data_IF_791508246360
#
_entry.id   IF_791508246360
#
_cell.length_a   1.000
_cell.length_b   1.000
_cell.length_c   1.000
_cell.angle_alpha   90.00
_cell.angle_beta   90.00
_cell.angle_gamma   90.00
#
_symmetry.space_group_name_H-M   'P 1'
#
loop_
_entity.id
_entity.type
_entity.pdbx_description
1 polymer ?
#
# COMPACT_ATOMS: atom_id res chain seq x y z
N UNK A 1 -9.08 34.59 15.39
CA UNK A 1 -9.32 35.09 16.35
C UNK A 1 -9.88 33.32 16.81
N UNK A 2 -10.67 32.81 15.82
CA UNK A 2 -11.63 31.54 16.05
C UNK A 2 -10.70 30.41 15.84
N UNK A 3 -9.99 30.41 15.05
CA UNK A 3 -8.91 29.47 14.35
C UNK A 3 -7.78 28.92 15.84
N UNK A 4 -6.99 30.03 15.91
CA UNK A 4 -6.42 29.88 16.71
C UNK A 4 -6.62 29.53 18.36
N UNK A 5 -8.00 29.68 18.89
CA UNK A 5 -8.61 29.28 19.85
C UNK A 5 -9.11 27.66 20.19
N UNK A 6 -9.47 26.91 18.97
CA UNK A 6 -9.47 25.71 18.83
C UNK A 6 -8.63 24.64 18.18
N UNK A 7 -7.68 25.14 18.00
CA UNK A 7 -5.87 24.56 18.06
C UNK A 7 -5.66 24.42 19.64
N UNK A 8 -6.03 25.27 20.27
CA UNK A 8 -5.82 25.03 21.88
C UNK A 8 -6.39 24.20 21.99
N UNK A 9 -7.80 23.69 21.72
CA UNK A 9 -8.35 22.73 22.41
C UNK A 9 -8.29 21.55 21.51
N UNK A 10 -6.88 21.59 20.46
CA UNK A 10 -6.98 20.10 19.92
C UNK A 10 -7.79 20.02 18.70
N UNK A 11 -8.67 20.57 18.23
CA UNK A 11 -9.84 20.56 17.42
C UNK A 11 -9.45 21.16 16.58
N UNK A 12 -9.82 20.34 15.01
CA UNK A 12 -9.78 20.33 14.06
C UNK A 12 -10.83 21.40 13.53
N UNK A 13 -10.97 22.76 12.48
CA UNK A 13 -12.12 23.32 11.81
C UNK A 13 -13.15 22.67 11.30
N UNK A 14 -14.50 22.50 11.04
CA UNK A 14 -15.36 21.69 10.27
C UNK A 14 -15.37 22.23 8.88
N UNK A 15 -15.50 22.94 8.84
CA UNK A 15 -15.08 23.94 7.68
C UNK A 15 -14.08 23.46 6.52
N UNK A 16 -13.13 23.13 7.54
CA UNK A 16 -11.79 22.57 6.82
C UNK A 16 -11.69 21.05 6.58
N UNK A 17 -12.48 20.21 7.03
CA UNK A 17 -12.54 18.95 6.85
C UNK A 17 -13.17 18.44 5.05
N UNK A 18 -13.84 19.72 4.38
CA UNK A 18 -14.37 19.11 2.82
C UNK A 18 -13.89 19.07 1.64
N UNK A 19 -13.25 18.01 1.44
CA UNK A 19 -12.52 18.01 0.33
C UNK A 19 -13.20 18.37 -0.73
N UNK A 20 -12.51 18.76 -2.23
CA UNK A 20 -13.14 18.51 -3.43
C UNK A 20 -12.09 17.73 -4.34
N UNK A 21 -12.96 17.22 -5.17
CA UNK A 21 -12.08 15.64 -6.25
C UNK A 21 -12.99 16.39 -7.80
N UNK A 22 -11.24 17.12 -8.21
CA UNK A 22 -12.02 17.10 -9.76
C UNK A 22 -11.58 15.93 -10.84
N UNK A 23 -12.64 15.20 -11.61
CA UNK A 23 -12.85 14.69 -12.10
C UNK A 23 -11.59 14.90 -13.39
N UNK A 24 -10.49 14.11 -12.54
CA UNK A 24 -9.15 14.25 -13.53
C UNK A 24 -9.22 12.63 -13.87
N UNK A 25 -8.67 12.63 -15.30
CA UNK A 25 -8.49 11.40 -16.31
C UNK A 25 -6.77 10.55 -16.05
N UNK A 26 -7.01 9.49 -15.43
CA UNK A 26 -5.48 8.56 -15.38
C UNK A 26 -4.53 8.95 -16.84
N UNK A 27 -5.38 8.66 -18.06
CA UNK A 27 -4.50 8.91 -19.38
C UNK A 27 -5.41 10.05 -20.00
N UNK A 28 -5.03 10.62 -20.49
CA UNK A 28 -5.89 11.78 -21.28
C UNK A 28 -6.60 10.80 -22.88
N UNK A 29 -6.30 9.36 -23.15
CA UNK A 29 -7.34 8.80 -23.88
C UNK A 29 -8.11 7.93 -23.37
N UNK A 30 -8.21 7.48 -22.03
CA UNK A 30 -8.98 6.97 -21.40
C UNK A 30 -10.57 7.02 -21.40
N UNK A 31 -11.26 6.21 -21.53
CA UNK A 31 -12.43 6.85 -21.59
C UNK A 31 -13.27 6.91 -20.36
N UNK A 32 -13.79 8.40 -20.78
CA UNK A 32 -14.40 8.83 -19.73
C UNK A 32 -15.56 8.51 -18.74
N UNK A 33 -16.29 7.53 -19.22
CA UNK A 33 -17.72 7.00 -19.34
C UNK A 33 -17.13 5.69 -17.58
N UNK A 34 -15.86 5.50 -17.88
CA UNK A 34 -15.48 4.31 -17.11
C UNK A 34 -14.94 4.92 -15.13
N UNK A 35 -15.76 4.52 -14.30
CA UNK A 35 -15.12 5.44 -13.31
C UNK A 35 -13.54 5.15 -12.65
N UNK A 36 -12.88 3.99 -13.17
CA UNK A 36 -11.61 3.47 -12.98
C UNK A 36 -10.79 4.27 -13.69
N UNK A 37 -11.17 4.86 -14.49
CA UNK A 37 -10.27 5.54 -15.53
C UNK A 37 -9.75 7.29 -14.50
N UNK A 38 -10.43 7.57 -13.89
CA UNK A 38 -10.66 8.82 -13.09
C UNK A 38 -9.35 8.62 -11.80
N UNK A 39 -9.05 9.71 -11.64
CA UNK A 39 -7.59 9.94 -10.53
C UNK A 39 -8.32 10.43 -8.99
N UNK A 40 -8.43 9.64 -7.80
CA UNK A 40 -9.15 9.78 -6.49
C UNK A 40 -7.92 10.97 -6.11
N UNK A 41 -7.88 11.93 -6.69
CA UNK A 41 -7.27 13.38 -5.99
C UNK A 41 -8.01 14.34 -5.50
N UNK A 42 -7.77 14.44 -3.87
CA UNK A 42 -8.61 15.01 -3.30
C UNK A 42 -8.15 16.37 -2.87
N UNK A 43 -8.49 17.91 -3.30
CA UNK A 43 -8.29 19.28 -3.34
C UNK A 43 -9.04 19.68 -1.46
N UNK A 44 -8.15 19.66 -0.69
CA UNK A 44 -8.36 20.24 0.40
C UNK A 44 -8.55 21.46 0.97
N UNK A 45 -9.18 22.30 1.68
CA UNK A 45 -8.72 23.84 2.13
C UNK A 45 -7.48 24.07 2.24
N UNK A 46 -6.65 25.39 1.54
CA UNK A 46 -5.34 25.79 2.19
C UNK A 46 -5.45 25.51 3.84
N UNK A 47 -5.99 26.23 4.32
CA UNK A 47 -5.35 26.25 5.73
C UNK A 47 -5.44 24.62 6.20
N UNK A 48 -6.16 23.65 6.03
CA UNK A 48 -6.23 22.18 6.18
C UNK A 48 -4.80 21.95 5.77
N UNK A 49 -4.40 22.26 4.77
CA UNK A 49 -2.95 21.35 4.07
C UNK A 49 -2.07 22.30 4.67
N UNK A 50 -2.38 23.28 4.79
CA UNK A 50 -0.79 24.01 6.21
C UNK A 50 -0.93 23.16 7.81
N UNK A 51 -2.17 22.59 7.97
CA UNK A 51 -2.39 21.94 8.98
C UNK A 51 -2.05 20.60 9.46
N UNK A 52 -2.47 19.90 8.36
CA UNK A 52 -1.70 18.25 7.63
C UNK A 52 -0.49 18.33 7.70
N UNK A 53 0.24 19.36 6.73
CA UNK A 53 1.56 19.30 6.39
C UNK A 53 2.83 19.56 7.73
N UNK A 54 2.16 20.16 8.37
CA UNK A 54 2.36 20.80 10.26
C UNK A 54 2.87 19.18 11.02
N UNK A 55 1.32 18.24 10.74
CA UNK A 55 1.39 17.82 11.73
C UNK A 55 2.21 16.15 11.27
N UNK A 56 2.11 16.07 9.96
CA UNK A 56 3.20 15.20 9.30
C UNK A 56 4.08 15.27 9.22
N UNK A 57 4.58 16.68 9.46
CA UNK A 57 6.34 16.66 9.13
C UNK A 57 6.64 16.53 10.99
N UNK A 58 5.60 16.38 11.76
CA UNK A 58 6.03 16.06 13.57
C UNK A 58 5.87 15.08 13.68
N UNK A 59 5.17 14.01 13.26
CA UNK A 59 4.89 13.03 13.26
C UNK A 59 6.10 11.87 12.83
N UNK A 60 6.37 12.08 11.39
CA UNK A 60 7.65 11.49 10.14
C UNK A 60 8.79 11.51 11.30
N UNK A 61 9.27 13.16 12.09
CA UNK A 61 9.75 13.30 12.96
C UNK A 61 9.72 12.18 13.90
N UNK A 62 8.82 11.92 14.49
CA UNK A 62 8.43 11.37 15.99
C UNK A 62 8.87 9.86 15.94
N UNK A 63 8.30 9.26 14.37
CA UNK A 63 8.44 7.77 14.26
C UNK A 63 9.87 7.59 14.03
N UNK A 64 10.77 8.68 13.10
CA UNK A 64 12.28 8.06 12.95
C UNK A 64 12.71 8.26 13.70
N UNK A 65 12.94 8.94 14.82
CA UNK A 65 13.99 9.52 16.43
C UNK A 65 13.48 8.51 17.06
N UNK A 66 12.14 7.87 17.62
CA UNK A 66 11.99 6.52 18.26
C UNK A 66 11.79 4.98 17.67
N UNK A 67 12.13 5.10 15.98
CA UNK A 67 11.98 3.76 15.36
C UNK A 67 10.59 2.93 15.48
N UNK A 68 9.80 3.72 15.56
CA UNK A 68 8.59 3.40 15.68
C UNK A 68 7.84 2.43 14.70
N UNK A 69 8.81 2.56 13.34
CA UNK A 69 8.45 1.85 12.27
C UNK A 69 9.15 0.96 12.12
N UNK A 70 8.40 -0.32 11.56
CA UNK A 70 9.31 -1.46 11.10
C UNK A 70 10.53 -1.11 9.51
N UNK A 71 11.80 -1.42 9.94
CA UNK A 71 13.22 -1.22 9.16
C UNK A 71 12.26 -2.08 7.79
N UNK A 72 11.35 -2.80 7.28
CA UNK A 72 10.78 -3.33 6.84
C UNK A 72 10.09 -2.32 5.64
N UNK A 73 9.52 -1.16 6.32
CA UNK A 73 8.56 -0.40 5.50
C UNK A 73 9.47 0.60 4.96
N UNK A 74 9.17 1.14 3.50
CA UNK A 74 10.12 2.18 3.27
C UNK A 74 9.23 2.86 2.64
N UNK A 75 7.82 2.90 2.27
CA UNK A 75 7.03 4.05 1.74
C UNK A 75 6.75 5.44 2.65
N UNK A 76 7.23 6.42 1.93
CA UNK A 76 6.71 8.04 2.75
C UNK A 76 7.87 8.06 3.69
N UNK A 77 8.88 7.54 3.94
CA UNK A 77 9.82 7.79 4.66
C UNK A 77 11.48 8.11 4.13
N UNK A 78 12.04 9.06 4.92
CA UNK A 78 13.23 9.83 4.70
C UNK A 78 14.45 8.54 4.27
N UNK A 79 15.05 9.01 3.69
CA UNK A 79 16.41 8.20 2.84
C UNK A 79 16.03 6.86 2.41
N UNK A 80 14.44 6.34 2.24
CA UNK A 80 13.81 4.93 1.32
C UNK A 80 13.38 5.27 -0.17
N UNK A 81 13.59 4.45 -0.80
CA UNK A 81 12.65 4.55 -2.28
C UNK A 81 12.36 2.77 -2.34
N UNK A 82 11.55 2.89 -3.25
CA UNK A 82 10.98 1.87 -4.60
C UNK A 82 12.36 0.61 -4.21
N UNK A 83 13.00 1.29 -4.74
CA UNK A 83 14.33 0.65 -5.33
C UNK A 83 14.92 0.31 -3.89
N UNK A 84 15.02 0.58 -2.97
CA UNK A 84 15.33 0.14 -1.44
C UNK A 84 14.51 -1.12 -1.43
N UNK A 85 13.26 -1.17 -1.37
CA UNK A 85 12.07 -1.82 -1.12
C UNK A 85 12.30 -3.38 -1.71
N UNK A 86 12.69 -2.76 -2.96
CA UNK A 86 12.67 -4.21 -4.07
C UNK A 86 14.01 -4.47 -3.88
N UNK A 87 14.98 -3.69 -3.88
CA UNK A 87 16.72 -4.24 -3.65
C UNK A 87 16.51 -5.54 -2.49
N UNK A 88 15.95 -5.28 -1.28
CA UNK A 88 15.79 -5.77 0.17
C UNK A 88 14.88 -7.08 -0.21
N UNK A 89 13.79 -7.19 -1.16
CA UNK A 89 13.15 -8.21 -1.27
C UNK A 89 13.99 -8.97 -2.47
N UNK A 90 14.77 -8.57 -3.66
CA UNK A 90 15.32 -9.55 -4.09
C UNK A 90 16.56 -10.03 -4.10
N UNK A 91 17.20 -9.43 -2.87
CA UNK A 91 18.29 -10.01 -2.24
C UNK A 91 17.92 -11.15 -1.37
N UNK A 92 16.93 -10.65 -0.49
CA UNK A 92 16.70 -12.20 0.25
C UNK A 92 16.38 -13.20 -0.72
N UNK A 93 15.25 -13.01 -1.31
CA UNK A 93 14.71 -14.72 -2.53
C UNK A 93 16.37 -15.03 -3.11
N UNK A 94 17.38 -14.22 -3.37
CA UNK A 94 18.80 -14.72 -3.98
C UNK A 94 19.36 -15.11 -3.09
N UNK A 95 19.77 -14.46 -1.36
CA UNK A 95 20.18 -15.42 -0.28
C UNK A 95 19.30 -16.89 -0.27
N UNK A 96 18.24 -16.92 -0.63
CA UNK A 96 17.73 -18.68 -0.21
C UNK A 96 18.20 -19.34 -1.32
N UNK A 97 17.82 -19.15 -2.77
CA UNK A 97 18.34 -20.12 -3.89
C UNK A 97 19.76 -19.90 -3.74
N UNK A 98 20.42 -19.32 -2.90
CA UNK A 98 22.28 -19.28 -3.06
C UNK A 98 22.18 -20.42 -1.92
N UNK A 99 21.54 -20.81 -0.95
CA UNK A 99 21.50 -22.24 0.06
C UNK A 99 20.40 -23.17 -0.28
N UNK A 100 20.29 -23.10 -1.81
CA UNK A 100 19.61 -24.31 -2.53
C UNK A 100 18.08 -24.69 -1.93
N UNK A 101 17.58 -23.19 -1.64
CA UNK A 101 16.20 -23.30 -1.26
C UNK A 101 15.31 -22.62 -1.82
N UNK A 102 13.76 -23.60 -2.00
CA UNK A 102 13.01 -22.43 -2.93
C UNK A 102 12.55 -21.55 -1.80
N UNK A 103 12.26 -20.35 -2.86
CA UNK A 103 11.88 -18.93 -2.27
C UNK A 103 10.29 -19.09 -2.63
N UNK A 104 9.40 -18.23 -2.55
CA UNK A 104 7.86 -17.58 -2.53
C UNK A 104 8.03 -16.34 -2.62
N UNK A 105 7.45 -15.53 -2.80
CA UNK A 105 6.85 -13.98 -2.97
C UNK A 105 5.44 -14.06 -3.21
N UNK A 106 5.02 -13.25 -2.17
CA UNK A 106 3.54 -13.49 -2.27
C UNK A 106 3.36 -11.66 -2.03
N UNK A 107 2.57 -11.24 -3.38
CA UNK A 107 2.37 -9.60 -3.64
C UNK A 107 0.91 -9.45 -3.32
N UNK A 108 1.07 -8.85 -1.80
CA UNK A 108 -0.35 -8.43 -1.36
C UNK A 108 -1.16 -7.57 -2.09
N UNK A 109 -2.44 -7.25 -2.45
CA UNK A 109 -3.15 -6.36 -3.39
C UNK A 109 -4.26 -5.98 -1.94
N UNK A 110 -4.46 -4.63 -1.31
CA UNK A 110 -5.20 -4.10 -0.65
C UNK A 110 -6.74 -3.23 -1.09
N UNK A 111 -7.79 -3.85 -1.11
CA UNK A 111 -8.32 -2.65 -1.95
C UNK A 111 -9.15 -1.53 -1.11
N UNK A 112 -8.67 -0.79 -2.18
CA UNK A 112 -8.98 0.83 -1.38
C UNK A 112 -8.40 1.20 0.14
N UNK A 113 -7.02 0.39 0.31
CA UNK A 113 -6.17 0.78 1.77
C UNK A 113 -6.97 2.06 2.37
N UNK A 114 -6.17 2.83 1.82
CA UNK A 114 -6.64 4.06 3.02
C UNK A 114 -8.23 4.34 3.47
N UNK A 115 -9.16 4.15 2.51
CA UNK A 115 -10.55 3.97 3.23
C UNK A 115 -10.98 2.86 3.64
N UNK A 116 -10.55 2.03 3.83
CA UNK A 116 -10.83 0.55 4.95
C UNK A 116 -9.81 0.70 6.47
N UNK A 117 -9.31 1.85 6.11
CA UNK A 117 -8.34 2.29 7.55
C UNK A 117 -9.58 2.55 9.04
N UNK A 118 -9.69 1.54 10.15
CA UNK A 118 -10.18 2.22 10.88
C UNK A 118 -9.75 2.89 12.25
N UNK A 119 -10.44 4.15 11.92
CA UNK A 119 -10.10 4.95 13.26
C UNK A 119 -9.83 4.60 14.76
N UNK A 120 -10.50 3.39 15.33
CA UNK A 120 -10.25 3.00 16.55
C UNK A 120 -9.35 2.48 16.86
N UNK A 121 -8.92 1.02 15.05
CA UNK A 121 -7.56 0.46 15.51
C UNK A 121 -6.47 1.49 14.89
N UNK A 122 -6.85 2.29 14.40
CA UNK A 122 -5.62 3.47 14.04
C UNK A 122 -5.45 4.40 15.33
N UNK A 123 -6.11 4.41 16.35
CA UNK A 123 -5.94 5.13 17.17
C UNK A 123 -4.90 4.64 18.38
N UNK A 124 -5.69 3.10 17.96
CA UNK A 124 -5.04 2.47 19.17
C UNK A 124 -3.68 2.07 18.77
N UNK A 125 -3.18 1.77 17.81
CA UNK A 125 -1.60 2.12 16.93
C UNK A 125 -0.67 3.34 17.30
N UNK A 126 -0.92 4.61 17.18
CA UNK A 126 -0.96 5.95 17.30
C UNK A 126 -0.60 5.92 19.06
N UNK A 127 -2.01 5.61 19.75
CA UNK A 127 -1.61 5.18 21.32
C UNK A 127 -0.32 4.52 21.66
N UNK A 128 -0.11 3.31 21.23
CA UNK A 128 1.01 2.36 21.39
C UNK A 128 2.27 2.64 21.12
N UNK A 129 2.73 3.59 19.91
CA UNK A 129 3.92 3.79 19.68
C UNK A 129 3.97 5.29 20.52
N UNK A 130 3.51 5.90 21.38
CA UNK A 130 3.27 6.69 22.27
C UNK A 130 3.20 8.03 21.85
N UNK A 131 2.39 7.99 21.14
CA UNK A 131 1.98 10.07 20.38
C UNK A 131 0.73 10.39 21.85
N UNK A 132 1.32 11.45 22.72
CA UNK A 132 0.57 11.63 23.50
C UNK A 132 -1.31 12.16 23.08
N UNK A 133 -1.93 12.00 24.75
CA UNK A 133 -3.30 12.19 24.29
C UNK A 133 -3.86 13.80 23.47
N UNK A 134 -3.12 14.28 23.60
CA UNK A 134 -3.45 15.65 22.89
C UNK A 134 -3.42 15.90 21.37
N UNK A 135 -2.22 15.29 21.12
CA UNK A 135 -2.02 14.66 19.33
C UNK A 135 -3.26 13.87 19.20
N UNK A 136 -2.99 12.50 19.56
CA UNK A 136 -4.20 11.51 19.37
C UNK A 136 -5.48 12.13 19.34
N UNK A 137 -5.86 13.22 19.80
CA UNK A 137 -7.13 14.28 20.18
C UNK A 137 -7.16 15.22 18.69
N UNK A 138 -6.14 15.69 18.61
CA UNK A 138 -5.80 16.59 17.33
C UNK A 138 -6.30 15.51 15.84
N UNK A 139 -5.61 14.56 15.92
CA UNK A 139 -5.41 13.53 14.72
C UNK A 139 -6.58 13.11 14.35
N UNK A 140 -7.32 12.21 15.67
CA UNK A 140 -9.14 12.12 15.31
C UNK A 140 -9.68 13.03 15.66
N UNK A 141 -9.79 14.14 15.98
CA UNK A 141 -10.39 15.38 14.99
C UNK A 141 -10.86 15.84 13.46
N UNK A 142 -9.02 15.40 12.86
CA UNK A 142 -8.69 16.04 11.74
C UNK A 142 -9.64 14.93 11.18
N UNK A 143 -9.39 13.59 11.09
CA UNK A 143 -10.12 12.49 10.73
C UNK A 143 -11.75 12.11 10.43
N UNK A 144 -11.77 12.72 11.86
CA UNK A 144 -13.52 12.60 11.97
C UNK A 144 -14.65 12.98 11.18
N UNK A 145 -15.49 12.75 10.47
CA UNK A 145 -16.51 14.16 9.60
C UNK A 145 -16.10 14.45 8.70
N UNK A 146 -14.91 14.38 7.54
CA UNK A 146 -14.42 14.31 6.91
C UNK A 146 -15.87 13.91 5.28
N UNK A 147 -15.43 14.77 4.34
CA UNK A 147 -16.40 14.93 3.70
C UNK A 147 -15.35 15.36 2.03
N UNK A 148 -16.05 14.36 0.83
CA UNK A 148 -15.36 14.67 -0.60
C UNK A 148 -16.45 14.80 -1.12
N UNK A 149 -16.59 15.87 -2.31
CA UNK A 149 -17.59 16.29 -3.62
C UNK A 149 -16.74 16.02 -5.24
N UNK A 150 -17.01 15.51 -5.99
CA UNK A 150 -17.03 15.55 -7.12
C UNK A 150 -17.36 17.36 -7.78
N UNK A 151 -16.24 17.50 -8.37
CA UNK A 151 -16.94 19.25 -8.54
C UNK A 151 -16.09 19.15 -10.24
N UNK A 152 -17.18 19.07 -11.03
CA UNK A 152 -16.73 19.42 -12.77
C UNK A 152 -17.93 21.18 -12.80
N UNK A 153 -17.39 21.99 -12.96
CA UNK A 153 -17.86 23.02 -13.45
C UNK A 153 -19.06 23.18 -14.45
N UNK A 154 -20.53 23.60 -14.64
CA UNK A 154 -20.85 24.40 -13.20
C UNK A 154 -21.69 23.45 -12.30
N UNK A 155 -21.65 21.81 -12.49
CA UNK A 155 -21.90 20.90 -11.45
C UNK A 155 -21.18 20.47 -10.51
N UNK A 156 -21.83 19.90 -9.39
CA UNK A 156 -21.05 19.71 -8.10
C UNK A 156 -21.85 18.54 -7.20
N UNK A 157 -21.42 17.43 -6.67
CA UNK A 157 -22.11 16.06 -5.91
C UNK A 157 -22.69 16.51 -5.09
N UNK A 158 -23.23 15.31 -4.72
CA UNK A 158 -23.81 15.16 -3.44
C UNK A 158 -22.20 15.14 -2.43
N UNK A 159 -21.61 15.31 -1.07
CA UNK A 159 -20.42 14.94 -0.10
C UNK A 159 -21.21 13.79 0.08
N UNK A 160 -20.08 12.80 -0.14
CA UNK A 160 -19.84 11.54 0.59
C UNK A 160 -18.41 11.71 1.54
N UNK A 161 -18.43 10.96 2.78
CA UNK A 161 -17.62 10.83 3.74
C UNK A 161 -16.35 10.09 3.13
N UNK A 162 -15.30 10.38 3.59
CA UNK A 162 -13.84 9.61 3.61
C UNK A 162 -13.40 8.88 5.39
N UNK A 163 -13.02 7.87 5.24
CA UNK A 163 -12.04 7.68 6.41
C UNK A 163 -10.52 8.15 6.60
N UNK A 164 -9.78 7.50 5.99
CA UNK A 164 -8.19 8.09 5.78
C UNK A 164 -7.77 8.16 4.52
N UNK A 165 -8.63 8.50 3.39
CA UNK A 165 -7.98 8.86 2.09
C UNK A 165 -7.68 10.35 2.01
N UNK A 166 -7.08 10.48 0.87
CA UNK A 166 -7.21 11.78 0.22
C UNK A 166 -6.60 12.73 1.00
N UNK A 167 -5.90 12.70 1.79
CA UNK A 167 -4.85 13.46 2.71
C UNK A 167 -3.06 13.49 2.31
N UNK A 168 -2.41 14.32 3.01
CA UNK A 168 -0.95 14.26 2.57
C UNK A 168 -0.38 13.53 3.99
N UNK A 169 -1.41 13.75 5.61
CA UNK A 169 -0.98 12.85 6.48
C UNK A 169 -1.49 11.39 6.03
N UNK A 170 -2.04 11.22 5.02
CA UNK A 170 -2.67 9.65 5.39
C UNK A 170 -1.42 8.26 5.32
N UNK A 171 -0.66 8.37 4.25
CA UNK A 171 0.32 7.59 4.17
C UNK A 171 1.27 7.48 5.39
N UNK A 172 1.41 8.62 6.20
CA UNK A 172 1.99 8.24 7.39
C UNK A 172 1.30 7.80 8.48
N UNK A 173 -0.31 7.97 8.54
CA UNK A 173 -0.91 7.32 9.26
C UNK A 173 -1.30 5.73 9.06
N UNK A 174 -1.11 5.58 7.47
CA UNK A 174 -1.27 3.78 7.24
C UNK A 174 -0.22 3.54 7.57
N UNK A 175 1.21 3.93 7.25
CA UNK A 175 2.22 3.27 7.71
C UNK A 175 2.35 2.88 9.38
N UNK A 176 2.08 3.69 10.18
CA UNK A 176 1.70 3.38 11.66
C UNK A 176 0.44 2.40 11.72
N UNK A 177 -0.33 2.91 11.00
CA UNK A 177 -1.73 1.18 11.12
C UNK A 177 -1.28 -0.05 10.85
N UNK A 178 -0.24 0.12 10.04
CA UNK A 178 0.75 -1.38 9.07
C UNK A 178 1.42 -2.24 9.95
N UNK A 179 2.19 -1.01 10.65
CA UNK A 179 3.59 -1.78 12.04
C UNK A 179 3.46 -2.80 12.37
N UNK A 180 2.16 -3.27 13.20
CA UNK A 180 2.06 -4.77 13.94
C UNK A 180 2.19 -5.92 12.71
N UNK A 181 1.42 -5.50 11.49
CA UNK A 181 1.89 -6.64 10.54
C UNK A 181 3.31 -7.32 10.60
N UNK A 182 4.79 -6.46 10.28
CA UNK A 182 5.18 -6.95 10.45
C UNK A 182 5.94 -7.97 11.67
N UNK A 183 5.77 -7.81 12.78
CA UNK A 183 5.88 -8.56 14.31
C UNK A 183 5.39 -10.01 13.34
N UNK A 184 3.80 -9.54 13.45
CA UNK A 184 3.25 -11.12 13.11
C UNK A 184 3.65 -11.92 12.07
N UNK A 185 3.99 -11.49 10.85
CA UNK A 185 4.92 -11.72 9.82
C UNK A 185 5.81 -12.82 10.21
N UNK A 186 7.33 -12.44 10.79
CA UNK A 186 8.18 -12.80 11.34
C UNK A 186 7.75 -13.89 12.80
N UNK A 187 6.99 -13.74 13.31
CA UNK A 187 6.77 -14.70 14.13
C UNK A 187 6.51 -15.88 13.48
N UNK A 188 5.95 -16.15 12.49
CA UNK A 188 5.84 -17.35 11.26
C UNK A 188 6.51 -17.64 10.53
N UNK A 189 8.02 -17.08 10.62
CA UNK A 189 9.12 -17.28 10.30
C UNK A 189 9.36 -16.82 8.45
N UNK A 190 8.48 -16.17 8.47
CA UNK A 190 8.75 -14.62 6.82
C UNK A 190 9.14 -13.58 7.14
N UNK A 191 9.75 -13.23 5.94
CA UNK A 191 10.40 -11.99 5.74
C UNK A 191 9.05 -11.05 5.18
N UNK A 192 8.75 -9.50 5.48
CA UNK A 192 8.24 -8.97 4.71
C UNK A 192 8.60 -7.42 4.42
N UNK A 193 8.57 -6.73 3.33
CA UNK A 193 8.68 -5.74 2.62
C UNK A 193 7.55 -4.91 2.30
N UNK A 194 7.39 -3.93 2.73
CA UNK A 194 6.58 -2.96 2.54
C UNK A 194 6.66 -1.52 1.97
N UNK A 195 5.70 -1.17 0.65
CA UNK A 195 5.93 0.12 0.68
C UNK A 195 4.54 1.07 0.39
N UNK A 196 4.03 1.52 1.85
CA UNK A 196 2.50 1.91 2.04
C UNK A 196 1.29 0.54 1.90
N UNK A 197 0.89 0.43 0.96
CA UNK A 197 -0.58 -0.57 0.95
C UNK A 197 0.48 -1.67 -0.14
N UNK A 198 1.23 -1.59 -0.81
CA UNK A 198 2.14 -2.37 -1.40
C UNK A 198 2.82 -3.25 -0.27
N UNK A 199 2.43 -4.43 -0.17
CA UNK A 199 3.08 -5.26 0.88
C UNK A 199 3.44 -6.76 0.29
N UNK A 200 4.77 -7.02 0.19
CA UNK A 200 5.22 -8.46 0.12
C UNK A 200 5.63 -9.19 1.28
N UNK A 201 5.26 -10.43 0.95
CA UNK A 201 5.39 -11.38 1.54
C UNK A 201 6.83 -12.40 1.10
N UNK A 202 7.83 -12.87 1.80
CA UNK A 202 9.19 -13.70 1.36
C UNK A 202 8.66 -14.56 1.99
N UNK A 203 9.00 -16.20 1.75
CA UNK A 203 8.81 -17.48 2.36
C UNK A 203 10.07 -18.73 1.54
N UNK A 204 10.23 -19.13 2.83
CA UNK A 204 11.37 -20.04 2.32
C UNK A 204 10.32 -21.50 2.34
N UNK A 205 9.96 -22.64 1.41
CA UNK A 205 9.36 -23.45 0.66
C UNK A 205 10.77 -24.43 0.37
N UNK A 206 11.19 -25.26 1.52
CA UNK A 206 12.31 -25.84 2.01
C UNK A 206 12.06 -27.12 2.57
N UNK A 207 10.30 -27.26 2.29
CA UNK A 207 10.22 -28.37 3.61
C UNK A 207 9.99 -29.18 2.49
N UNK A 208 8.87 -30.95 3.06
CA UNK A 208 8.46 -31.64 2.21
C UNK A 208 7.22 -31.11 1.69
N UNK A 209 6.84 -31.16 0.39
CA UNK A 209 5.62 -30.94 0.01
C UNK A 209 4.42 -30.28 0.92
N UNK A 210 3.91 -31.55 1.88
CA UNK A 210 2.51 -31.87 2.35
C UNK A 210 2.96 -30.74 3.78
N UNK A 211 4.09 -30.66 4.20
CA UNK A 211 4.76 -29.65 5.22
C UNK A 211 4.80 -28.68 5.17
N UNK A 212 5.42 -28.25 3.31
CA UNK A 212 5.51 -26.78 3.19
C UNK A 212 3.85 -26.27 2.44
N UNK A 213 3.04 -26.98 2.05
CA UNK A 213 1.63 -26.01 2.09
C UNK A 213 0.99 -26.28 3.57
N UNK A 214 1.19 -27.06 4.52
CA UNK A 214 0.33 -26.78 5.96
C UNK A 214 0.84 -25.39 6.19
N UNK A 215 2.15 -25.28 6.57
CA UNK A 215 2.76 -24.06 6.49
C UNK A 215 2.30 -22.73 6.34
N UNK A 216 2.50 -22.80 4.52
CA UNK A 216 1.90 -21.81 3.85
C UNK A 216 0.68 -21.27 4.34
N UNK A 217 -0.51 -22.13 4.17
CA UNK A 217 -1.56 -22.09 4.68
C UNK A 217 -1.84 -21.49 5.97
N UNK A 218 -1.27 -22.01 6.96
CA UNK A 218 -1.54 -21.36 8.36
C UNK A 218 -0.61 -20.16 8.30
N UNK A 219 0.66 -19.71 7.95
CA UNK A 219 1.24 -18.45 7.78
C UNK A 219 0.11 -17.45 7.29
N UNK A 220 -0.31 -17.60 5.67
CA UNK A 220 -1.27 -16.88 5.41
C UNK A 220 -2.55 -16.52 5.77
N UNK A 221 -3.20 -17.26 6.60
CA UNK A 221 -4.19 -17.65 7.27
C UNK A 221 -4.12 -16.75 8.84
N UNK A 222 -2.69 -16.12 9.65
CA UNK A 222 -2.33 -15.31 9.91
C UNK A 222 -2.49 -14.48 9.93
N UNK A 223 -1.95 -13.85 8.01
CA UNK A 223 -2.21 -12.86 8.09
C UNK A 223 -3.31 -12.13 7.31
N UNK A 224 -4.36 -13.09 7.00
CA UNK A 224 -5.57 -12.91 6.79
C UNK A 224 -6.47 -12.60 7.83
N UNK A 225 -6.38 -13.09 8.70
CA UNK A 225 -6.84 -13.16 10.05
C UNK A 225 -6.34 -11.79 10.38
N UNK A 226 -5.37 -11.01 10.86
CA UNK A 226 -5.14 -9.93 10.80
C UNK A 226 -5.53 -9.07 10.46
N UNK A 227 -5.43 -8.77 8.22
CA UNK A 227 -5.83 -7.77 8.15
C UNK A 227 -7.22 -7.69 8.22
N UNK A 228 -8.07 -8.99 8.52
CA UNK A 228 -9.44 -8.89 8.59
C UNK A 228 -9.88 -8.16 10.22
N UNK A 229 -9.51 -8.25 11.07
CA UNK A 229 -9.55 -7.88 12.51
C UNK A 229 -8.96 -6.24 12.48
N UNK A 230 -7.93 -5.88 11.50
CA UNK A 230 -7.65 -4.62 11.56
C UNK A 230 -8.33 -3.71 10.16
N UNK A 231 -9.59 -4.32 9.88
CA UNK A 231 -10.70 -3.85 9.27
C UNK A 231 -10.35 -3.97 7.68
N UNK A 232 -9.27 -4.41 7.22
CA UNK A 232 -8.10 -3.64 5.66
C UNK A 232 -8.96 -4.94 4.55
N UNK A 233 -9.17 -4.35 3.34
CA UNK A 233 -9.70 -5.82 2.34
C UNK A 233 -8.96 -6.42 1.55
N UNK A 234 -8.33 -7.25 2.06
CA UNK A 234 -7.60 -7.93 1.41
C UNK A 234 -8.15 -8.63 0.12
N UNK A 235 -7.62 -8.65 -0.97
CA UNK A 235 -8.09 -9.01 -2.59
C UNK A 235 -7.67 -10.14 -3.28
N UNK A 236 -7.75 -11.46 -2.90
CA UNK A 236 -7.16 -12.45 -2.89
C UNK A 236 -7.00 -12.22 -4.43
N UNK A 237 -8.04 -12.24 -5.39
CA UNK A 237 -7.77 -12.08 -6.88
C UNK A 237 -6.58 -11.23 -7.60
N UNK A 238 -6.48 -10.10 -6.57
CA UNK A 238 -5.26 -9.56 -7.02
C UNK A 238 -4.25 -9.82 -6.55
N UNK A 239 -3.92 -10.84 -5.92
CA UNK A 239 -2.98 -11.05 -4.93
C UNK A 239 -2.39 -12.02 -5.98
N UNK A 240 -0.85 -12.17 -5.88
CA UNK A 240 0.15 -12.55 -7.14
C UNK A 240 1.02 -13.59 -5.90
N UNK A 241 1.56 -14.83 -6.76
CA UNK A 241 2.29 -15.71 -6.02
C UNK A 241 3.54 -15.50 -7.65
N UNK A 242 4.68 -15.63 -7.17
CA UNK A 242 5.92 -15.84 -7.85
C UNK A 242 6.83 -16.93 -7.22
N UNK A 243 7.03 -18.14 -7.25
CA UNK A 243 7.86 -19.30 -7.20
C UNK A 243 9.29 -19.14 -7.62
N UNK A 244 10.18 -18.75 -7.22
CA UNK A 244 11.70 -19.22 -7.45
C UNK A 244 12.42 -19.90 -7.06
N UNK A 245 13.03 -20.83 -7.81
CA UNK A 245 13.55 -22.33 -7.61
C UNK A 245 13.38 -23.41 -8.76
N UNK A 246 13.69 -24.45 -7.61
CA UNK A 246 13.42 -26.16 -8.82
C UNK A 246 11.74 -26.32 -8.16
N UNK A 247 11.53 -26.29 -6.95
CA UNK A 247 9.72 -26.44 -6.58
C UNK A 247 8.82 -26.00 -7.36
N UNK A 248 8.60 -25.34 -8.37
CA UNK A 248 7.50 -24.70 -8.92
C UNK A 248 6.50 -26.07 -8.96
N UNK A 249 6.61 -27.18 -9.55
CA UNK A 249 5.87 -28.26 -9.95
C UNK A 249 5.08 -28.85 -8.77
N UNK A 250 4.95 -28.67 -7.38
CA UNK A 250 4.56 -28.79 -6.03
C UNK A 250 3.04 -27.92 -6.32
N UNK A 251 3.15 -26.59 -6.50
CA UNK A 251 2.46 -25.96 -6.13
C UNK A 251 0.79 -26.80 -6.61
N UNK A 252 -0.65 -26.54 -6.08
CA UNK A 252 -1.63 -26.32 -6.62
C UNK A 252 -2.54 -25.63 -5.68
N UNK A 253 -4.08 -25.17 -5.73
CA UNK A 253 -5.08 -24.55 -5.88
C UNK A 253 -5.39 -25.01 -3.82
N UNK A 254 -4.45 -25.37 -3.86
CA UNK A 254 -5.19 -26.53 -2.39
C UNK A 254 -4.48 -25.99 -1.24
N UNK A 255 -3.41 -24.95 -1.81
CA UNK A 255 -2.39 -24.55 -0.87
C UNK A 255 -2.62 -23.21 -0.05
N UNK A 256 -4.10 -22.67 -0.90
CA UNK A 256 -4.86 -21.56 -0.27
C UNK A 256 -4.93 -21.56 1.08
N UNK A 257 -4.97 -20.51 2.32
CA UNK A 257 -6.11 -20.28 3.07
C UNK A 257 -7.21 -20.40 2.93
N UNK A 258 -7.38 -20.88 4.13
CA UNK A 258 -9.33 -21.19 3.84
C UNK A 258 -10.15 -19.84 4.29
N UNK A 259 -9.35 -18.68 4.67
CA UNK A 259 -10.11 -17.66 5.23
C UNK A 259 -10.23 -16.83 3.80
N UNK A 260 -9.66 -17.46 2.97
CA UNK A 260 -9.74 -16.28 1.74
C UNK A 260 -10.50 -16.98 0.95
N UNK A 261 -10.62 -16.41 -0.33
CA UNK A 261 -12.29 -16.55 -1.23
C UNK A 261 -11.35 -17.15 -2.18
N UNK A 262 -10.11 -17.47 -2.27
CA UNK A 262 -9.13 -17.90 -3.75
C UNK A 262 -7.68 -17.44 -3.31
N UNK A 263 -6.82 -19.02 -3.42
CA UNK A 263 -5.43 -18.62 -3.52
C UNK A 263 -5.06 -17.38 -4.02
N UNK A 264 -3.72 -17.44 -3.36
CA UNK A 264 -2.59 -16.00 -4.57
C UNK A 264 -2.80 -16.98 -5.65
N UNK A 265 -2.63 -16.12 -7.12
CA UNK A 265 -2.88 -16.64 -8.59
C UNK A 265 -1.11 -16.61 -8.22
N UNK A 266 -0.66 -18.01 -8.76
CA UNK A 266 0.73 -18.37 -9.31
C UNK A 266 0.73 -17.69 -10.72
N UNK A 267 2.08 -17.20 -10.60
CA UNK A 267 2.44 -16.65 -12.25
C UNK A 267 4.06 -16.37 -12.05
N UNK A 268 4.38 -16.25 -13.42
CA UNK A 268 5.80 -16.22 -13.39
C UNK A 268 6.63 -14.87 -13.50
N UNK A 269 5.41 -14.31 -14.08
CA UNK A 269 5.84 -12.76 -13.33
C UNK A 269 5.03 -11.82 -13.12
N UNK A 270 5.55 -10.84 -12.36
CA UNK A 270 3.81 -9.82 -11.81
C UNK A 270 5.13 -8.82 -11.65
N UNK A 271 4.21 -7.36 -12.00
CA UNK A 271 4.54 -5.98 -11.52
C UNK A 271 4.69 -5.66 -10.00
N UNK A 272 6.07 -5.21 -9.22
CA UNK A 272 6.17 -5.35 -7.88
C UNK A 272 6.93 -3.43 -8.22
N UNK A 273 6.45 -2.68 -7.56
CA UNK A 273 6.73 -1.18 -7.21
C UNK A 273 7.08 -0.97 -8.72
N UNK A 274 6.84 -1.47 -9.39
CA UNK A 274 7.01 -0.49 -11.30
C UNK A 274 7.64 -1.40 -12.03
N UNK A 275 8.11 -2.39 -11.27
CA UNK A 275 9.05 -3.52 -12.16
C UNK A 275 8.31 -4.76 -12.31
N UNK A 276 8.76 -5.64 -13.36
CA UNK A 276 8.35 -6.49 -13.42
C UNK A 276 9.12 -7.47 -13.17
N UNK A 277 9.60 -8.15 -12.24
CA UNK A 277 10.36 -9.70 -11.67
C UNK A 277 9.08 -10.88 -12.20
N UNK A 278 10.04 -11.25 -12.78
CA UNK A 278 10.31 -12.90 -13.32
C UNK A 278 10.67 -14.05 -12.27
N UNK A 279 9.97 -15.59 -12.76
CA UNK A 279 10.37 -16.63 -11.78
C UNK A 279 12.15 -16.59 -11.64
N UNK A 280 12.87 -16.30 -12.70
CA UNK A 280 14.43 -16.58 -13.11
C UNK A 280 15.27 -15.49 -12.76
N UNK A 281 14.38 -14.20 -12.31
CA UNK A 281 15.08 -13.06 -11.49
C UNK A 281 16.23 -12.70 -12.87
N UNK A 282 15.68 -12.73 -14.17
CA UNK A 282 16.45 -12.36 -15.33
C UNK A 282 16.17 -10.91 -15.60
N UNK A 283 15.48 -10.45 -15.28
CA UNK A 283 14.69 -9.22 -15.57
C UNK A 283 14.46 -9.06 -17.22
N UNK A 284 14.37 -10.35 -17.99
CA UNK A 284 14.56 -10.02 -19.39
C UNK A 284 12.74 -9.35 -19.67
N UNK A 285 11.80 -9.80 -18.99
CA UNK A 285 10.47 -9.49 -19.29
C UNK A 285 10.59 -7.97 -19.00
N UNK A 286 11.02 -7.61 -17.85
CA UNK A 286 10.85 -6.04 -17.44
C UNK A 286 12.14 -5.27 -18.62
N UNK A 287 13.16 -5.52 -19.00
CA UNK A 287 14.01 -5.45 -20.25
C UNK A 287 13.12 -4.65 -21.46
N UNK A 288 12.45 -5.98 -22.16
CA UNK A 288 11.97 -6.15 -23.22
C UNK A 288 10.64 -5.48 -23.04
N UNK A 289 9.41 -5.22 -21.84
CA UNK A 289 8.27 -4.26 -21.74
C UNK A 289 8.76 -2.54 -21.85
N UNK A 290 10.33 -2.09 -21.50
CA UNK A 290 10.60 -0.88 -21.21
C UNK A 290 10.60 -0.74 -22.71
N UNK A 291 11.98 -1.61 -23.55
CA UNK A 291 12.11 -1.32 -25.12
C UNK A 291 11.24 -1.36 -25.70
N UNK A 292 10.16 -2.17 -26.11
CA UNK A 292 9.16 -2.20 -26.81
C UNK A 292 8.28 -0.44 -25.68
N UNK A 293 8.18 -0.12 -24.79
CA UNK A 293 7.33 0.80 -24.70
C UNK A 293 8.29 2.51 -25.04
N UNK A 294 9.79 2.15 -25.42
CA UNK A 294 10.80 3.12 -25.89
C UNK A 294 10.22 3.22 -27.59
N UNK A 295 10.12 2.07 -28.30
CA UNK A 295 10.11 2.01 -29.68
C UNK A 295 8.89 2.81 -30.30
N UNK A 296 7.65 2.35 -29.49
CA UNK A 296 6.32 2.86 -29.43
C UNK A 296 5.88 4.41 -29.27
N UNK A 297 6.72 4.94 -28.48
CA UNK A 297 6.86 6.50 -28.17
C UNK A 297 7.68 7.01 -29.50
N UNK A 298 8.70 6.27 -30.00
CA UNK A 298 9.49 7.35 -31.03
C UNK A 298 9.31 6.70 -32.73
N UNK A 299 8.04 5.97 -32.30
CA UNK A 299 7.11 5.78 -33.67
C UNK A 299 6.26 7.27 -34.03
N UNK A 300 5.87 7.46 -32.62
CA UNK A 300 4.60 7.96 -32.36
C UNK A 300 5.00 9.69 -32.66
N UNK A 301 6.34 9.71 -32.50
CA UNK A 301 7.04 10.91 -32.65
C UNK A 301 7.28 11.33 -34.24
N UNK A 302 7.42 10.49 -34.79
CA UNK A 302 8.28 10.46 -36.27
C UNK A 302 7.35 10.58 -37.45
N UNK A 303 5.59 10.73 -36.87
CA UNK A 303 4.53 11.08 -38.04
C UNK A 303 4.32 12.31 -38.06
N UNK A 304 4.63 13.14 -39.36
CA UNK A 304 4.37 14.36 -40.37
C UNK A 304 2.70 14.41 -39.49
N UNK A 305 2.45 15.72 -38.99
CA UNK A 305 0.97 16.12 -38.98
C UNK A 305 0.17 16.23 -40.14
N UNK A 306 -0.72 15.48 -39.73
CA UNK A 306 -2.17 15.16 -40.95
C UNK A 306 -2.73 16.70 -41.16
N UNK A 307 -2.45 16.77 -42.77
CA UNK A 307 -2.64 17.89 -43.23
C UNK A 307 -4.28 18.51 -42.30
#
# INVERSE_FOLDING_TARGET
>A
MVATARLRRWCAEEDWKHAETPPLLKKPSSDPSELKNFRPISLLPYPTTVLEKAINAQLRNFTEVNNSLDSSQSGFRSNHSTERALLAATNHIRLLLDRGHTAAIILLDLSAAFNTVSHSTLHTGLHDIGICQRALKLIHSFLSRRTQRVRLPPYTSRPTGVNCGGSSLSPTLFNIYMAPLAAIVRSYGMNIMSYTDDTQLIISLNEDPDMAKRNFHSRMEAVTIWMRESCLKHNSNKTELIIFGNATSAWDDSWGPTSLSSPPALTEHARNLGIILDSSLSMTCQVNSVTSSVESQQTVAGQPPTP
#
